data_IF_283714828183
#
_entry.id   IF_283714828183
#
_cell.length_a   1.000
_cell.length_b   1.000
_cell.length_c   1.000
_cell.angle_alpha   90.00
_cell.angle_beta   90.00
_cell.angle_gamma   90.00
#
_symmetry.space_group_name_H-M   'P 1'
#
loop_
_entity.id
_entity.type
_entity.pdbx_description
1 polymer ?
#
# COMPACT_ATOMS: atom_id res chain seq x y z
N UNK A 1 38.84 21.14 -30.74
CA UNK A 1 39.86 21.91 -30.95
C UNK A 1 39.40 23.38 -31.36
N UNK A 2 39.66 24.53 -30.49
CA UNK A 2 39.54 26.09 -30.28
C UNK A 2 38.34 26.24 -30.62
N UNK A 3 38.01 27.57 -29.86
CA UNK A 3 38.80 28.50 -29.21
C UNK A 3 37.52 29.33 -28.49
N UNK A 4 37.65 30.33 -27.20
CA UNK A 4 37.15 30.85 -26.57
C UNK A 4 36.43 32.43 -27.82
N UNK A 5 35.42 32.93 -27.14
CA UNK A 5 35.33 34.02 -27.22
C UNK A 5 34.82 34.76 -26.33
N UNK A 6 36.17 35.78 -26.06
CA UNK A 6 35.77 36.88 -24.53
C UNK A 6 35.39 38.07 -25.08
N UNK A 7 34.11 38.53 -24.55
CA UNK A 7 33.74 40.10 -24.61
C UNK A 7 33.94 40.63 -23.09
N UNK A 8 34.53 41.64 -22.86
CA UNK A 8 34.48 42.73 -21.87
C UNK A 8 34.09 43.83 -22.08
N UNK A 9 34.17 44.93 -20.80
CA UNK A 9 33.18 46.30 -21.07
C UNK A 9 31.60 46.34 -20.74
N UNK A 10 31.84 46.94 -18.67
CA UNK A 10 32.22 48.25 -18.75
C UNK A 10 31.27 49.29 -18.05
N UNK A 11 30.76 49.98 -17.05
CA UNK A 11 31.79 50.15 -15.89
C UNK A 11 30.86 50.58 -15.29
N UNK A 12 31.79 50.63 -13.71
CA UNK A 12 31.07 51.17 -12.67
C UNK A 12 29.93 52.13 -12.01
N UNK A 13 29.48 51.56 -10.70
CA UNK A 13 28.24 51.46 -9.62
C UNK A 13 28.84 51.68 -8.43
N UNK A 14 29.67 52.36 -7.73
CA UNK A 14 29.64 51.96 -6.22
C UNK A 14 28.14 52.28 -5.87
N UNK A 15 28.09 50.63 -4.96
CA UNK A 15 26.86 51.23 -3.72
C UNK A 15 26.84 49.85 -3.55
N UNK A 16 27.01 49.84 -2.06
CA UNK A 16 26.95 48.92 -0.86
C UNK A 16 25.31 47.95 -1.03
N UNK A 17 24.91 46.46 -0.65
CA UNK A 17 24.02 46.54 0.33
C UNK A 17 24.11 44.99 0.00
N UNK A 18 23.49 44.25 1.20
CA UNK A 18 22.60 42.83 1.23
C UNK A 18 23.88 41.76 0.89
N UNK A 19 24.41 40.77 2.18
CA UNK A 19 24.75 39.19 2.03
C UNK A 19 23.74 38.67 1.85
N UNK A 20 23.74 37.80 0.69
CA UNK A 20 23.64 36.33 0.39
C UNK A 20 24.67 35.33 0.24
N UNK A 21 25.06 34.32 1.03
CA UNK A 21 25.80 32.78 0.77
C UNK A 21 25.31 32.30 0.00
N UNK A 22 26.57 32.17 -1.03
CA UNK A 22 25.94 30.80 -2.26
C UNK A 22 25.99 29.08 -1.30
N UNK A 23 25.62 28.65 -2.05
CA UNK A 23 25.15 27.08 -1.38
C UNK A 23 26.55 26.30 -0.85
N UNK A 24 27.22 25.72 -0.59
CA UNK A 24 28.11 24.85 -0.10
C UNK A 24 27.88 23.74 -0.51
N UNK A 25 28.35 22.90 -1.23
CA UNK A 25 27.51 21.66 -1.71
C UNK A 25 28.90 20.90 -0.59
N UNK A 26 28.05 20.26 0.19
CA UNK A 26 28.86 19.15 0.51
C UNK A 26 28.37 17.90 -0.04
N UNK A 27 29.41 16.88 -0.83
CA UNK A 27 28.95 15.57 -1.20
C UNK A 27 29.24 14.61 0.07
N UNK A 28 27.72 14.39 0.48
CA UNK A 28 27.71 13.59 1.73
C UNK A 28 27.44 12.02 1.15
N UNK A 29 28.43 11.24 0.52
CA UNK A 29 28.29 9.90 0.25
C UNK A 29 27.61 9.41 1.25
N UNK A 30 26.86 8.81 1.51
CA UNK A 30 25.61 7.69 2.33
C UNK A 30 25.11 7.04 1.35
N UNK A 31 26.28 5.65 1.21
CA UNK A 31 25.25 4.64 1.49
C UNK A 31 23.81 4.31 1.95
N UNK A 32 23.12 4.84 1.51
CA UNK A 32 21.67 4.34 1.79
C UNK A 32 21.52 3.29 1.20
N UNK A 33 21.71 1.70 2.26
CA UNK A 33 21.19 0.57 2.10
C UNK A 33 19.89 1.29 1.81
N UNK A 34 19.15 0.48 0.61
CA UNK A 34 17.56 1.08 1.29
C UNK A 34 16.46 0.03 1.85
N UNK A 35 16.57 0.67 2.69
CA UNK A 35 15.12 0.02 3.56
C UNK A 35 14.09 -0.32 2.69
N UNK A 36 14.02 -1.65 2.22
CA UNK A 36 12.78 -1.88 2.08
C UNK A 36 11.62 -1.62 2.83
N UNK A 37 11.17 -0.31 2.86
CA UNK A 37 9.84 0.23 3.52
C UNK A 37 8.56 -0.85 2.87
N UNK A 38 8.36 -1.80 3.30
CA UNK A 38 6.79 -2.57 2.60
C UNK A 38 6.51 -1.93 2.64
N UNK A 39 5.75 -1.21 1.04
CA UNK A 39 4.47 -0.49 0.81
C UNK A 39 3.51 -1.13 1.03
N UNK A 40 2.66 -0.75 2.29
CA UNK A 40 1.45 -1.46 2.52
C UNK A 40 0.85 -0.44 1.18
N UNK A 41 -0.52 -1.30 0.48
CA UNK A 41 -1.02 -0.96 -0.28
C UNK A 41 -2.36 -1.14 -0.11
N UNK A 42 -2.57 0.17 0.33
CA UNK A 42 -4.50 -0.29 1.40
C UNK A 42 -5.83 -0.55 0.52
N UNK A 43 -6.44 -0.85 0.90
CA UNK A 43 -7.69 -0.94 -0.20
C UNK A 43 -8.57 0.17 0.87
N UNK A 44 -9.75 0.19 -0.09
CA UNK A 44 -10.35 0.83 0.18
C UNK A 44 -11.10 0.66 1.53
N UNK A 45 -11.98 1.20 2.32
CA UNK A 45 -12.57 0.48 3.69
C UNK A 45 -13.97 0.40 3.49
N UNK A 46 -14.67 -0.40 3.37
CA UNK A 46 -16.25 -0.75 3.05
C UNK A 46 -16.76 -0.85 4.37
N UNK A 47 -18.60 0.20 4.31
CA UNK A 47 -18.74 0.01 5.23
C UNK A 47 -19.86 -1.92 5.98
N UNK A 48 -19.57 -1.88 7.13
CA UNK A 48 -20.24 -3.71 7.25
C UNK A 48 -22.14 -3.40 6.71
N UNK A 49 -22.36 -2.75 6.38
CA UNK A 49 -23.49 -2.75 6.06
C UNK A 49 -23.53 -2.99 3.90
N UNK A 50 -22.68 -2.02 3.56
CA UNK A 50 -22.13 -2.20 2.00
C UNK A 50 -21.93 -3.32 1.26
N UNK A 51 -23.16 -3.80 0.52
CA UNK A 51 -23.10 -4.75 -0.71
C UNK A 51 -22.23 -4.54 -1.44
N UNK A 52 -21.36 -5.58 -2.03
CA UNK A 52 -20.72 -5.19 -3.34
C UNK A 52 -19.60 -4.28 -3.09
N UNK A 53 -18.55 -3.90 -2.06
CA UNK A 53 -17.49 -3.51 -1.56
C UNK A 53 -16.84 -3.60 -2.32
N UNK A 54 -16.15 -3.30 -3.27
CA UNK A 54 -14.56 -4.10 -4.18
C UNK A 54 -13.10 -3.86 -3.33
N UNK A 55 -12.80 -4.78 -3.18
CA UNK A 55 -11.56 -4.99 -1.97
C UNK A 55 -10.19 -5.62 -2.99
N UNK A 56 -9.50 -4.58 -3.24
CA UNK A 56 -8.26 -5.36 -4.02
C UNK A 56 -7.13 -4.83 -3.41
N UNK A 57 -6.03 -5.45 -3.36
CA UNK A 57 -4.80 -5.32 -3.27
C UNK A 57 -3.64 -6.06 -3.82
N UNK A 58 -2.50 -5.27 -3.98
CA UNK A 58 -1.06 -6.35 -4.61
C UNK A 58 -0.25 -7.23 -3.62
N UNK A 59 0.31 -8.18 -3.77
CA UNK A 59 1.80 -8.61 -2.99
C UNK A 59 2.42 -8.99 -4.18
N UNK A 60 3.41 -8.69 -3.94
CA UNK A 60 4.72 -8.69 -5.17
C UNK A 60 4.44 -8.36 -6.30
N UNK A 61 3.71 -7.86 -6.96
CA UNK A 61 3.24 -7.28 -8.10
C UNK A 61 1.86 -8.23 -8.35
N UNK A 62 1.48 -9.10 -7.55
CA UNK A 62 0.53 -10.12 -8.37
C UNK A 62 -0.81 -9.31 -7.68
N UNK A 63 -1.69 -9.04 -8.57
CA UNK A 63 -2.73 -8.75 -8.41
C UNK A 63 -3.64 -9.45 -7.65
N UNK A 64 -4.58 -8.82 -6.20
CA UNK A 64 -5.87 -9.64 -5.66
C UNK A 64 -7.32 -8.51 -5.71
N UNK A 65 -8.15 -9.67 -6.10
CA UNK A 65 -9.50 -8.79 -5.89
C UNK A 65 -10.29 -9.93 -5.09
N UNK A 66 -11.08 -9.05 -4.04
CA UNK A 66 -11.83 -10.16 -3.36
C UNK A 66 -13.43 -9.59 -3.36
N UNK A 67 -14.44 -10.55 -3.20
CA UNK A 67 -15.35 -10.44 -2.72
C UNK A 67 -15.95 -11.16 -1.25
N UNK A 68 -16.84 -10.13 -1.04
CA UNK A 68 -17.59 -10.68 0.56
C UNK A 68 -18.55 -9.90 1.11
N UNK A 69 -19.26 -11.13 1.11
CA UNK A 69 -20.56 -11.01 1.47
C UNK A 69 -20.60 -11.06 3.11
N UNK A 70 -21.69 -11.44 3.66
CA UNK A 70 -21.79 -11.89 5.35
C UNK A 70 -21.81 -13.56 5.32
N UNK A 71 -20.64 -14.08 6.16
CA UNK A 71 -20.35 -15.85 6.55
C UNK A 71 -19.33 -16.36 5.37
N UNK A 72 -19.19 -15.29 3.94
CA UNK A 72 -17.99 -15.56 3.16
C UNK A 72 -16.92 -14.68 2.12
N UNK A 73 -16.04 -15.37 1.94
CA UNK A 73 -15.13 -14.72 1.37
C UNK A 73 -14.18 -15.21 0.36
N UNK A 74 -14.29 -14.66 -0.91
CA UNK A 74 -14.03 -15.78 -1.82
C UNK A 74 -12.45 -14.39 -2.17
N UNK A 75 -11.49 -15.08 -2.46
CA UNK A 75 -10.23 -14.35 -3.06
C UNK A 75 -9.38 -15.01 -4.47
N UNK A 76 -9.46 -13.76 -5.63
CA UNK A 76 -9.37 -14.25 -6.85
C UNK A 76 -7.84 -13.32 -7.09
N UNK A 77 -6.87 -13.92 -7.98
CA UNK A 77 -5.78 -13.53 -8.40
C UNK A 77 -5.63 -13.14 -9.93
N UNK A 78 -5.26 -12.53 -10.06
CA UNK A 78 -5.11 -12.08 -11.71
C UNK A 78 -4.03 -12.87 -12.07
N UNK A 79 -4.54 -13.90 -13.08
CA UNK A 79 -3.09 -14.39 -13.76
C UNK A 79 -3.21 -13.62 -15.58
N UNK A 80 -1.84 -13.18 -15.70
CA UNK A 80 -1.07 -12.18 -16.46
C UNK A 80 -1.23 -13.18 -17.93
N UNK A 81 -0.96 -14.23 -18.28
CA UNK A 81 -0.84 -15.05 -19.35
C UNK A 81 -2.54 -15.22 -19.87
N UNK A 82 -3.51 -16.04 -19.52
CA UNK A 82 -4.93 -15.83 -19.59
C UNK A 82 -5.50 -14.28 -19.60
N UNK A 83 -4.63 -13.24 -19.50
CA UNK A 83 -5.44 -12.15 -18.85
C UNK A 83 -7.25 -12.61 -18.48
N UNK A 84 -6.85 -13.12 -16.86
CA UNK A 84 -8.17 -13.47 -16.82
C UNK A 84 -8.08 -13.40 -14.97
N UNK A 85 -9.14 -13.35 -14.14
CA UNK A 85 -8.93 -13.71 -13.05
C UNK A 85 -9.53 -15.25 -12.04
N UNK A 86 -8.24 -15.87 -11.63
CA UNK A 86 -8.75 -16.85 -11.06
C UNK A 86 -9.31 -17.22 -9.64
N UNK A 87 -9.47 -18.07 -9.15
CA UNK A 87 -10.06 -18.41 -7.79
C UNK A 87 -8.73 -18.84 -7.37
N UNK A 88 -8.16 -18.48 -6.31
CA UNK A 88 -7.40 -18.41 -4.89
C UNK A 88 -7.47 -19.20 -4.48
N UNK A 89 -8.90 -18.57 -3.79
CA UNK A 89 -9.20 -19.02 -2.37
C UNK A 89 -10.76 -18.54 -2.49
N UNK A 90 -11.62 -19.40 -1.13
CA UNK A 90 -13.11 -19.27 -0.66
C UNK A 90 -12.85 -19.95 0.45
N UNK A 91 -13.86 -19.05 1.47
CA UNK A 91 -13.67 -19.80 2.99
C UNK A 91 -14.96 -19.09 3.29
N UNK A 92 -15.42 -19.27 4.80
CA UNK A 92 -16.43 -19.00 5.64
C UNK A 92 -15.79 -17.74 6.74
N UNK A 93 -15.91 -17.15 6.55
CA UNK A 93 -15.17 -15.63 7.95
C UNK A 93 -16.33 -16.36 9.38
N UNK A 94 -17.32 -17.02 9.62
CA UNK A 94 -18.46 -16.92 10.48
C UNK A 94 -19.68 -16.61 10.28
N UNK A 95 -20.81 -16.67 10.57
CA UNK A 95 -22.00 -16.63 10.43
C UNK A 95 -22.43 -15.22 10.43
N UNK A 96 -21.67 -14.13 11.16
CA UNK A 96 -21.74 -12.95 11.24
C UNK A 96 -20.95 -11.58 10.64
N UNK A 97 -19.55 -12.29 9.65
CA UNK A 97 -18.44 -11.99 10.08
C UNK A 97 -18.85 -11.33 7.89
N UNK A 98 -18.39 -10.29 7.67
CA UNK A 98 -17.82 -9.88 6.56
C UNK A 98 -16.55 -9.05 6.62
N UNK A 99 -15.72 -8.90 5.36
CA UNK A 99 -14.32 -8.63 5.04
C UNK A 99 -15.25 -7.06 4.80
N UNK A 100 -13.98 -6.10 5.53
CA UNK A 100 -14.40 -4.70 5.34
C UNK A 100 -13.20 -3.74 4.62
N UNK A 101 -11.91 -4.59 5.16
CA UNK A 101 -10.81 -4.02 4.64
C UNK A 101 -9.90 -5.35 4.13
N UNK A 102 -9.12 -4.85 3.19
CA UNK A 102 -7.48 -5.65 2.70
C UNK A 102 -6.59 -4.63 3.21
N UNK A 103 -5.55 -5.69 3.37
CA UNK A 103 -4.39 -4.82 2.79
C UNK A 103 -2.77 -6.04 2.86
N UNK A 104 -2.31 -5.43 1.98
CA UNK A 104 -0.91 -6.60 1.71
C UNK A 104 -0.03 -5.83 2.57
N UNK A 105 0.98 -6.74 3.15
CA UNK A 105 2.13 -6.16 3.83
C UNK A 105 3.25 -7.36 3.43
N UNK A 106 4.28 -7.45 3.07
CA UNK A 106 5.17 -8.33 2.29
C UNK A 106 4.47 -9.30 1.60
N UNK A 107 4.77 -11.05 2.06
CA UNK A 107 4.06 -12.04 1.47
C UNK A 107 2.68 -12.10 1.77
N UNK A 108 2.14 -11.37 2.33
CA UNK A 108 1.08 -11.25 3.41
C UNK A 108 -0.60 -10.75 2.66
N UNK A 109 -1.46 -10.96 3.04
CA UNK A 109 -2.76 -10.39 2.59
C UNK A 109 -3.53 -10.38 4.18
N UNK A 110 -3.76 -9.08 4.52
CA UNK A 110 -4.69 -8.94 6.31
C UNK A 110 -5.78 -8.45 5.94
N UNK A 111 -6.82 -8.86 6.26
CA UNK A 111 -8.37 -9.18 6.14
C UNK A 111 -8.74 -8.67 7.80
N UNK A 112 -9.74 -7.46 7.62
CA UNK A 112 -10.47 -7.06 8.51
C UNK A 112 -11.93 -7.58 8.55
N UNK A 113 -12.23 -8.01 9.20
CA UNK A 113 -13.51 -8.69 9.54
C UNK A 113 -14.38 -7.96 10.34
N UNK A 114 -15.17 -7.68 10.13
CA UNK A 114 -16.49 -7.28 11.78
C UNK A 114 -17.94 -7.87 11.12
N UNK A 115 -18.60 -8.11 12.69
CA UNK A 115 -19.54 -8.45 12.37
C UNK A 115 -20.62 -7.17 12.72
N UNK A 116 -21.94 -7.66 12.74
CA UNK A 116 -23.03 -6.75 12.96
C UNK A 116 -22.60 -5.96 14.77
N UNK A 117 -22.24 -6.58 15.08
CA UNK A 117 -22.15 -5.82 16.37
C UNK A 117 -20.74 -5.20 16.61
N UNK A 118 -19.96 -4.93 16.13
CA UNK A 118 -19.05 -3.77 15.81
C UNK A 118 -17.84 -5.10 16.07
N UNK A 119 -17.85 -6.45 16.64
CA UNK A 119 -16.40 -7.44 16.63
C UNK A 119 -15.81 -7.06 15.52
N UNK A 120 -14.57 -7.46 15.88
CA UNK A 120 -13.46 -7.36 14.90
C UNK A 120 -12.59 -8.71 15.05
N UNK A 121 -12.31 -9.07 13.65
CA UNK A 121 -11.17 -10.32 13.44
C UNK A 121 -10.01 -9.70 12.74
N UNK A 122 -8.94 -10.12 12.62
CA UNK A 122 -7.65 -9.71 12.05
C UNK A 122 -7.26 -11.50 11.44
N UNK A 123 -7.32 -11.33 9.91
CA UNK A 123 -7.06 -12.80 9.67
C UNK A 123 -6.19 -12.74 8.57
N UNK A 124 -4.93 -13.02 8.67
CA UNK A 124 -3.82 -13.03 7.67
C UNK A 124 -4.22 -14.60 6.71
N UNK A 125 -3.56 -14.21 5.48
CA UNK A 125 -3.34 -14.99 4.65
C UNK A 125 -2.05 -14.60 3.88
N UNK A 126 -1.58 -16.08 3.72
CA UNK A 126 -0.64 -16.13 2.68
C UNK A 126 -0.79 -16.93 1.23
N UNK A 127 -0.49 -15.63 0.15
CA UNK A 127 -0.69 -16.90 -1.38
C UNK A 127 0.11 -17.87 -1.43
N UNK A 128 1.67 -18.07 -1.18
CA UNK A 128 2.60 -19.07 -1.47
C UNK A 128 2.09 -20.72 -1.18
N UNK A 129 1.61 -20.62 0.20
CA UNK A 129 0.75 -21.97 0.67
C UNK A 129 -0.33 -21.76 1.14
N UNK A 130 -0.94 -21.10 0.62
CA UNK A 130 -2.43 -20.63 0.77
C UNK A 130 -2.87 -20.61 1.96
N UNK A 131 -2.45 -20.58 2.79
CA UNK A 131 -2.61 -20.81 4.21
C UNK A 131 -2.83 -19.27 5.34
N UNK A 132 -4.19 -19.88 6.13
CA UNK A 132 -5.31 -18.46 6.97
C UNK A 132 -4.50 -18.66 8.30
N UNK A 133 -4.23 -17.61 8.98
CA UNK A 133 -4.40 -17.25 10.15
C UNK A 133 -5.28 -15.84 11.29
N UNK A 134 -5.82 -16.81 11.99
CA UNK A 134 -6.60 -15.56 13.03
C UNK A 134 -5.50 -14.72 13.45
N UNK A 135 -5.55 -13.48 13.44
CA UNK A 135 -3.99 -12.78 14.44
C UNK A 135 -4.69 -12.26 15.57
N UNK A 136 -5.76 -11.66 15.52
CA UNK A 136 -6.31 -10.94 16.82
C UNK A 136 -7.85 -10.99 16.27
N UNK A 137 -8.75 -10.88 17.74
CA UNK A 137 -9.86 -10.95 18.07
C UNK A 137 -10.45 -9.01 19.20
N UNK A 138 -11.44 -8.21 18.74
CA UNK A 138 -11.14 -7.62 19.54
C UNK A 138 -12.99 -7.22 19.63
N UNK A 139 -13.58 -7.25 21.06
CA UNK A 139 -14.88 -6.79 21.16
C UNK A 139 -14.99 -5.33 20.61
N UNK A 140 -16.35 -4.56 19.88
CA UNK A 140 -16.50 -3.64 19.49
C UNK A 140 -14.90 -2.74 18.61
N UNK A 141 -14.46 -3.62 18.38
CA UNK A 141 -13.26 -3.46 17.56
C UNK A 141 -13.52 -2.71 16.04
N UNK A 142 -14.88 -2.43 15.62
CA UNK A 142 -14.95 -1.97 13.99
C UNK A 142 -15.65 -0.72 14.34
N UNK A 143 -15.63 -0.22 15.34
CA UNK A 143 -16.09 0.72 15.57
C UNK A 143 -14.52 1.89 15.75
N UNK A 144 -15.24 3.14 15.00
CA UNK A 144 -13.75 4.15 15.16
C UNK A 144 -13.91 5.25 16.03
#
# INVERSE_FOLDING_TARGET
MKKLKYIALGLLGSGCLACAPLPLQEEGSSLAIPRDVARQTPSPQCEWEQANCELSVTVQNQPFRLYSEVGLVRMESFDPQTQSWQIETERATGEDYRVVRAAALREFIYLTECDQNGNRKIQRYRPADQSWRQLNYKSLGCQL
#
